data_IF_878460847953
#
_entry.id   IF_878460847953
#
_cell.length_a   1.000
_cell.length_b   1.000
_cell.length_c   1.000
_cell.angle_alpha   90.00
_cell.angle_beta   90.00
_cell.angle_gamma   90.00
#
_symmetry.space_group_name_H-M   'P 1'
#
loop_
_entity.id
_entity.type
_entity.pdbx_description
1 polymer ?
#
# COMPACT_ATOMS: atom_id res chain seq x y z
N UNK A 1 -18.68 -15.70 0.20
CA UNK A 1 -18.13 -14.76 -0.26
C UNK A 1 -17.10 -15.17 -0.69
N UNK A 2 -16.52 -14.93 -1.65
CA UNK A 2 -15.18 -15.05 -2.30
C UNK A 2 -14.29 -15.09 -1.49
N UNK A 3 -13.36 -16.28 -1.15
CA UNK A 3 -12.45 -16.05 -0.28
C UNK A 3 -10.88 -15.50 -0.83
N UNK A 4 -10.77 -14.09 -0.37
CA UNK A 4 -9.54 -13.52 -0.77
C UNK A 4 -8.30 -14.13 0.58
N UNK A 5 -7.62 -15.20 -0.03
CA UNK A 5 -6.47 -15.22 0.15
C UNK A 5 -5.70 -14.21 0.31
N UNK A 6 -5.31 -13.30 1.25
CA UNK A 6 -4.77 -12.44 1.27
C UNK A 6 -3.69 -11.73 0.18
N UNK A 7 -4.11 -10.67 -0.73
CA UNK A 7 -3.16 -10.11 -1.57
C UNK A 7 -1.75 -9.91 -1.13
N UNK A 8 -0.60 -10.46 -0.63
CA UNK A 8 0.69 -10.22 -0.34
C UNK A 8 1.36 -9.22 -0.79
N UNK A 9 1.11 -8.53 -1.88
CA UNK A 9 1.67 -7.89 -3.25
C UNK A 9 1.99 -6.57 -2.72
N UNK A 10 0.71 -6.26 -1.56
CA UNK A 10 1.53 -4.62 -1.12
C UNK A 10 2.24 -4.81 -0.07
N UNK A 11 3.00 -5.92 0.20
CA UNK A 11 3.86 -6.15 1.35
C UNK A 11 5.35 -6.96 0.62
N UNK A 12 5.42 -6.61 -0.14
CA UNK A 12 6.53 -6.89 -1.21
C UNK A 12 7.10 -5.78 -2.06
N UNK A 13 8.36 -5.89 -2.26
CA UNK A 13 8.94 -4.86 -2.49
C UNK A 13 9.39 -5.33 -4.30
N UNK A 14 9.43 -4.44 -5.56
CA UNK A 14 8.59 -3.32 -5.63
C UNK A 14 7.39 -3.64 -5.49
N UNK A 15 6.34 -2.26 -4.98
CA UNK A 15 5.14 -1.97 -4.75
C UNK A 15 4.23 -2.10 -6.39
N UNK A 16 3.27 -2.36 -6.36
CA UNK A 16 2.38 -3.10 -7.64
C UNK A 16 1.03 -1.84 -7.34
N UNK A 17 0.42 -1.76 -8.97
CA UNK A 17 -1.19 -1.11 -8.43
C UNK A 17 -1.69 -2.74 -9.06
N UNK A 18 -2.72 -3.41 -8.61
CA UNK A 18 -3.32 -4.87 -8.83
C UNK A 18 -4.06 -4.38 -10.27
N UNK A 19 -4.64 -3.62 -10.51
CA UNK A 19 -5.24 -3.47 -11.70
C UNK A 19 -4.60 -2.73 -12.96
N UNK A 20 -4.28 -3.32 -14.35
CA UNK A 20 -3.49 -2.82 -14.79
C UNK A 20 -3.97 -1.21 -15.41
N UNK A 21 -5.26 -1.05 -15.53
CA UNK A 21 -5.27 0.45 -16.06
C UNK A 21 -5.86 1.41 -14.58
N UNK A 22 -5.76 0.87 -13.60
CA UNK A 22 -5.56 1.79 -12.28
C UNK A 22 -4.44 2.85 -12.04
N UNK A 23 -4.58 4.26 -11.98
CA UNK A 23 -3.71 5.15 -11.48
C UNK A 23 -3.66 5.38 -9.88
N UNK A 24 -4.74 5.11 -9.35
CA UNK A 24 -4.56 4.98 -7.60
C UNK A 24 -5.14 3.49 -6.86
N UNK A 25 -4.51 2.63 -6.29
CA UNK A 25 -5.04 1.69 -5.61
C UNK A 25 -5.54 2.43 -3.96
N UNK A 26 -6.49 1.96 -3.47
CA UNK A 26 -6.53 2.38 -1.87
C UNK A 26 -7.70 1.02 -1.81
N UNK A 27 -6.25 0.29 -0.98
CA UNK A 27 -7.22 -0.88 -0.28
C UNK A 27 -7.24 -0.60 1.46
N UNK A 28 -8.34 -1.05 1.75
CA UNK A 28 -8.30 -1.01 3.46
C UNK A 28 -7.92 -2.47 3.87
N UNK A 29 -7.25 -2.34 4.95
CA UNK A 29 -6.59 -3.54 5.45
C UNK A 29 -7.33 -3.59 7.07
N UNK A 30 -7.76 -4.61 7.36
CA UNK A 30 -8.13 -5.49 8.56
C UNK A 30 -9.05 -4.44 9.82
N UNK A 31 -9.37 -3.53 9.10
CA UNK A 31 -10.19 -2.09 9.68
C UNK A 31 -9.42 -1.10 10.52
N UNK A 32 -7.77 -1.29 10.71
CA UNK A 32 -6.92 -0.85 11.33
C UNK A 32 -6.41 0.56 10.54
N UNK A 33 -6.04 0.22 9.20
CA UNK A 33 -5.29 1.27 8.01
C UNK A 33 -5.82 0.84 6.60
N UNK A 34 -5.60 1.61 6.10
CA UNK A 34 -5.68 1.54 4.65
C UNK A 34 -4.31 2.09 3.85
N UNK A 35 -3.96 1.08 2.45
CA UNK A 35 -2.92 1.48 2.07
C UNK A 35 -3.32 2.06 0.47
N UNK A 36 -2.20 2.85 0.64
CA UNK A 36 -2.36 3.91 -0.76
C UNK A 36 -1.13 3.55 -1.50
N UNK A 37 -1.83 3.31 -3.04
CA UNK A 37 -0.45 2.96 -3.93
C UNK A 37 -1.16 4.12 -5.54
N UNK A 38 -0.24 5.00 -5.65
CA UNK A 38 -0.62 5.63 -6.58
C UNK A 38 0.95 5.79 -7.69
N UNK A 39 0.44 6.31 -9.25
CA UNK A 39 1.51 6.10 -9.82
C UNK A 39 2.42 7.50 -9.64
N UNK A 40 0.98 8.81 -9.38
CA UNK A 40 1.74 10.35 -8.80
C UNK A 40 1.71 10.35 -7.53
N UNK A 41 3.41 10.62 -7.68
CA UNK A 41 3.96 10.41 -6.04
C UNK A 41 3.59 11.38 -5.18
N UNK A 42 2.89 12.68 -5.69
CA UNK A 42 2.54 13.80 -5.51
C UNK A 42 1.20 13.30 -4.43
N UNK A 43 0.68 12.07 -4.75
CA UNK A 43 -0.45 11.81 -4.21
C UNK A 43 -0.31 10.81 -2.85
N UNK A 44 0.89 10.39 -2.82
CA UNK A 44 2.09 10.21 -1.63
C UNK A 44 2.00 11.46 -0.50
N UNK A 45 2.83 12.20 -1.28
CA UNK A 45 3.53 13.49 -0.66
C UNK A 45 2.39 14.03 0.12
N UNK A 46 1.03 14.51 -0.60
CA UNK A 46 -0.25 15.02 0.23
C UNK A 46 -0.81 13.87 1.44
N UNK A 47 -0.95 13.10 1.24
CA UNK A 47 -1.22 11.76 2.13
C UNK A 47 -0.42 11.50 3.42
N UNK A 48 1.02 11.56 2.81
CA UNK A 48 2.28 12.04 4.28
C UNK A 48 2.17 13.04 5.26
N UNK A 49 1.63 14.68 4.15
CA UNK A 49 1.47 15.93 5.03
C UNK A 49 0.26 15.51 5.49
N UNK A 50 -1.07 15.40 5.12
CA UNK A 50 -2.15 15.01 5.82
C UNK A 50 -2.57 14.38 7.17
N UNK A 51 -1.73 13.35 6.96
CA UNK A 51 -1.71 12.18 8.03
C UNK A 51 -0.47 12.08 8.61
N UNK A 52 -0.11 12.77 9.72
CA UNK A 52 1.08 12.52 10.55
C UNK A 52 1.51 11.31 10.81
N UNK A 53 0.68 10.31 10.93
CA UNK A 53 0.83 9.12 11.19
C UNK A 53 0.66 8.22 9.70
N UNK A 54 0.81 8.36 8.82
CA UNK A 54 0.78 7.72 7.36
C UNK A 54 2.83 7.23 7.35
N UNK A 55 2.78 5.80 6.91
CA UNK A 55 4.53 5.46 6.95
C UNK A 55 4.22 5.37 5.40
N UNK A 56 5.84 5.42 4.90
CA UNK A 56 6.28 5.07 3.89
C UNK A 56 5.95 3.86 3.54
N UNK A 57 5.19 2.78 2.65
CA UNK A 57 4.75 1.80 2.35
C UNK A 57 6.59 0.96 1.91
N UNK A 58 7.13 1.62 0.94
CA UNK A 58 8.29 0.52 0.26
C UNK A 58 9.06 0.58 1.77
N UNK A 59 9.72 1.55 2.52
CA UNK A 59 10.46 1.49 3.82
C UNK A 59 9.61 0.69 4.93
N UNK A 60 8.19 0.87 4.91
CA UNK A 60 7.61 -0.22 5.71
C UNK A 60 7.81 -1.77 5.48
N UNK A 61 7.71 -1.90 4.06
CA UNK A 61 8.07 -3.26 3.45
C UNK A 61 9.68 -3.75 3.82
N UNK A 62 10.43 -2.57 3.38
CA UNK A 62 12.23 -2.85 3.57
C UNK A 62 12.09 -3.27 4.85
N UNK A 63 11.91 -2.68 6.40
CA UNK A 63 11.91 -2.98 7.80
C UNK A 63 11.36 -4.60 7.61
N UNK A 64 10.28 -4.84 7.33
CA UNK A 64 9.67 -6.09 7.52
C UNK A 64 10.46 -7.38 6.53
N UNK A 65 11.37 -7.42 5.69
CA UNK A 65 11.65 -8.13 4.51
C UNK A 65 12.22 -9.44 5.09
N UNK A 66 11.62 -9.88 6.66
CA UNK A 66 12.53 -11.29 7.40
C UNK A 66 11.23 -12.16 7.53
N UNK A 67 10.00 -11.59 7.33
CA UNK A 67 8.75 -12.39 7.55
C UNK A 67 8.10 -13.22 6.14
N UNK A 68 8.52 -13.70 6.24
CA UNK A 68 8.12 -14.87 4.94
C UNK A 68 9.11 -16.61 5.79
#
# INVERSE_FOLDING_TARGET
MPFADGYEGFWKNPISIQHPLAEIEVAPYDGSYYVVISKDDRVAEKLMTAFPSAEDLEEHNKKHTDAC
#
